data_IF_909475914447
#
_entry.id   IF_909475914447
#
_cell.length_a   1.000
_cell.length_b   1.000
_cell.length_c   1.000
_cell.angle_alpha   90.00
_cell.angle_beta   90.00
_cell.angle_gamma   90.00
#
_symmetry.space_group_name_H-M   'P 1'
#
loop_
_entity.id
_entity.type
_entity.pdbx_description
1 polymer ?
#
# COMPACT_ATOMS: atom_id res chain seq x y z
N UNK A 1 -4.10 5.41 -5.76
CA UNK A 1 -5.30 4.46 -4.69
C UNK A 1 -5.19 4.01 -3.48
N UNK A 2 -4.12 3.43 -3.32
CA UNK A 2 -3.93 2.90 -1.96
C UNK A 2 -3.60 3.98 -0.65
N UNK A 3 -2.80 5.30 -1.18
CA UNK A 3 -2.73 6.17 -0.50
C UNK A 3 -3.97 7.23 -0.01
N UNK A 4 -4.71 7.45 -1.29
CA UNK A 4 -5.65 7.71 -1.05
C UNK A 4 -7.02 7.05 0.25
N UNK A 5 -7.20 6.13 0.42
CA UNK A 5 -7.97 5.42 0.91
C UNK A 5 -7.65 4.87 2.35
N UNK A 6 -6.13 4.99 2.24
CA UNK A 6 -5.41 4.76 3.72
C UNK A 6 -5.38 6.57 4.30
N UNK A 7 -5.50 7.00 3.90
CA UNK A 7 -5.26 8.38 4.60
C UNK A 7 -4.40 9.08 4.41
N UNK A 8 -3.47 7.99 3.85
CA UNK A 8 -1.83 8.90 3.75
C UNK A 8 -1.51 9.91 2.62
N UNK A 9 -2.21 10.22 1.63
CA UNK A 9 -2.24 10.98 0.32
C UNK A 9 -1.59 12.36 0.83
N UNK A 10 -0.83 13.04 0.18
CA UNK A 10 -0.77 14.16 0.74
C UNK A 10 -0.93 15.02 -0.48
N UNK A 11 -1.72 16.27 -0.48
CA UNK A 11 -2.46 16.85 -1.95
C UNK A 11 -1.24 18.07 -1.81
N UNK A 12 -0.26 18.10 -1.83
CA UNK A 12 0.81 19.35 -2.27
C UNK A 12 0.85 19.20 -3.47
N UNK A 13 1.00 20.41 -4.63
CA UNK A 13 0.70 20.84 -5.57
C UNK A 13 1.95 21.75 -6.23
N UNK A 14 2.26 21.17 -6.93
CA UNK A 14 4.09 21.72 -7.64
C UNK A 14 5.27 21.18 -6.48
N UNK A 15 6.14 22.02 -6.30
CA UNK A 15 7.70 21.77 -6.06
C UNK A 15 8.23 20.09 -6.47
N UNK A 16 9.45 20.40 -5.86
CA UNK A 16 10.52 19.07 -6.70
C UNK A 16 9.69 17.47 -6.56
N UNK A 17 10.12 16.89 -7.79
CA UNK A 17 10.11 15.12 -7.89
C UNK A 17 10.30 14.93 -5.94
N UNK A 18 9.81 13.73 -5.97
CA UNK A 18 10.18 13.11 -4.55
C UNK A 18 10.60 12.01 -4.59
N UNK A 19 11.59 11.22 -3.95
CA UNK A 19 11.30 9.99 -4.10
C UNK A 19 11.18 8.76 -3.19
N UNK A 20 10.10 8.06 -3.54
CA UNK A 20 9.33 6.65 -2.42
C UNK A 20 10.35 5.74 -2.12
N UNK A 21 9.44 4.88 -1.10
CA UNK A 21 10.21 3.90 -1.20
C UNK A 21 10.43 2.77 -2.45
N UNK A 22 11.79 2.61 -1.96
CA UNK A 22 13.32 1.73 -3.06
C UNK A 22 13.75 0.69 -2.50
N UNK A 23 14.11 -0.38 -2.85
CA UNK A 23 14.56 -1.53 -2.62
C UNK A 23 16.31 -0.20 -2.91
N UNK A 24 17.02 -0.11 -1.81
CA UNK A 24 18.67 0.30 -1.70
C UNK A 24 19.70 -0.04 -2.63
N UNK A 25 19.68 -1.17 -3.34
CA UNK A 25 20.12 -2.08 -4.09
C UNK A 25 20.01 -1.63 -5.09
N UNK A 26 19.05 -1.72 -5.88
CA UNK A 26 18.77 -0.87 -7.00
C UNK A 26 19.20 -0.06 -7.61
N UNK A 27 20.13 0.89 -6.63
CA UNK A 27 20.89 2.27 -7.03
C UNK A 27 22.31 2.08 -6.74
N UNK A 28 22.84 0.85 -5.67
CA UNK A 28 24.05 0.50 -5.76
C UNK A 28 24.83 -0.33 -6.67
N UNK A 29 24.28 -1.46 -7.21
CA UNK A 29 24.43 -2.00 -8.49
C UNK A 29 24.83 -1.45 -9.74
N UNK A 30 23.81 -0.04 -10.20
CA UNK A 30 23.87 0.47 -11.38
C UNK A 30 24.43 1.88 -11.32
N UNK A 31 25.11 2.25 -10.02
CA UNK A 31 25.43 3.87 -10.06
C UNK A 31 26.78 3.89 -10.45
N UNK A 32 27.29 2.80 -11.20
CA UNK A 32 29.00 3.04 -11.88
C UNK A 32 28.83 4.19 -12.94
N UNK A 33 29.23 4.99 -12.75
CA UNK A 33 30.08 6.46 -13.91
C UNK A 33 28.56 7.76 -13.70
N UNK A 34 27.86 7.60 -12.73
CA UNK A 34 26.87 8.76 -12.48
C UNK A 34 26.71 9.29 -11.39
N UNK A 35 27.42 11.07 -11.52
CA UNK A 35 27.89 10.96 -9.71
C UNK A 35 26.27 12.00 -9.46
N UNK A 36 24.80 11.40 -10.00
CA UNK A 36 23.70 11.33 -9.62
C UNK A 36 23.23 9.60 -8.71
N UNK A 37 24.55 9.19 -8.35
CA UNK A 37 23.70 7.77 -8.42
C UNK A 37 23.69 7.47 -6.80
N UNK A 38 23.69 8.17 -6.04
CA UNK A 38 22.95 8.63 -4.63
C UNK A 38 21.08 8.79 -4.65
N UNK A 39 20.21 7.70 -4.30
CA UNK A 39 18.95 7.80 -4.31
C UNK A 39 19.14 7.98 -2.53
N UNK A 40 18.65 9.18 -2.59
CA UNK A 40 18.17 9.58 -1.04
C UNK A 40 16.78 9.21 -0.84
N UNK A 41 15.88 8.48 -0.24
CA UNK A 41 14.68 8.64 -0.13
C UNK A 41 13.90 9.73 0.43
N UNK A 42 12.98 10.26 0.13
CA UNK A 42 12.37 11.47 0.62
C UNK A 42 11.91 11.04 2.42
N UNK A 43 11.14 11.81 2.90
CA UNK A 43 10.97 11.50 4.21
C UNK A 43 9.98 12.42 4.73
N UNK A 44 9.07 12.14 5.58
CA UNK A 44 7.54 12.86 6.12
C UNK A 44 6.60 13.02 4.96
N UNK A 45 5.87 14.19 4.85
CA UNK A 45 4.70 14.03 3.82
C UNK A 45 5.38 14.26 2.22
N UNK A 46 6.25 13.98 2.11
CA UNK A 46 7.04 13.82 0.45
C UNK A 46 7.23 12.66 -0.08
N UNK A 47 7.00 11.50 0.96
CA UNK A 47 6.59 9.82 0.73
C UNK A 47 5.44 9.94 0.63
N UNK A 48 4.53 10.51 0.28
CA UNK A 48 3.39 10.09 0.12
C UNK A 48 2.30 10.77 -0.83
N UNK A 49 3.23 11.92 -1.79
CA UNK A 49 2.76 12.48 -3.02
C UNK A 49 2.21 11.92 -3.66
N UNK A 50 1.53 12.30 -4.57
CA UNK A 50 0.53 11.35 -6.13
C UNK A 50 1.87 11.26 -7.03
N UNK A 51 1.76 9.76 -6.97
CA UNK A 51 2.50 9.26 -7.96
C UNK A 51 3.11 10.04 -9.33
N UNK A 52 2.23 11.21 -9.44
CA UNK A 52 3.23 12.07 -10.46
C UNK A 52 4.27 13.30 -10.31
N UNK A 53 4.42 13.10 -8.85
CA UNK A 53 5.73 13.72 -8.43
C UNK A 53 7.04 13.07 -8.05
N UNK A 54 6.67 11.53 -8.31
CA UNK A 54 7.53 10.61 -8.53
C UNK A 54 9.14 11.10 -9.15
N UNK A 55 10.06 11.10 -8.59
CA UNK A 55 11.21 11.41 -9.37
C UNK A 55 11.27 10.12 -10.29
N UNK A 56 11.73 10.30 -11.82
CA UNK A 56 11.79 9.54 -12.99
C UNK A 56 13.09 9.41 -13.41
N UNK A 57 14.08 8.68 -13.07
CA UNK A 57 15.24 8.37 -13.44
C UNK A 57 14.96 7.84 -14.46
N UNK A 58 15.36 8.16 -16.01
CA UNK A 58 15.30 7.23 -17.04
C UNK A 58 15.95 5.49 -17.63
N UNK A 59 16.59 5.39 -16.66
CA UNK A 59 17.57 4.37 -16.88
C UNK A 59 17.21 2.92 -16.01
N UNK A 60 17.01 4.01 -14.76
CA UNK A 60 16.18 3.40 -12.96
C UNK A 60 15.19 4.01 -13.09
N UNK A 61 14.21 3.68 -13.57
CA UNK A 61 12.27 4.10 -13.02
C UNK A 61 12.29 3.43 -11.40
N UNK A 62 11.24 3.73 -10.80
CA UNK A 62 11.01 3.36 -10.14
C UNK A 62 10.23 1.81 -10.46
N UNK A 63 10.46 0.68 -9.71
CA UNK A 63 10.44 -0.55 -9.62
C UNK A 63 8.86 -0.58 -9.60
N UNK A 64 8.27 -0.35 -8.86
CA UNK A 64 6.99 -0.65 -8.47
C UNK A 64 6.20 -0.25 -9.31
N UNK A 65 6.47 0.95 -9.49
CA UNK A 65 5.84 2.01 -10.72
C UNK A 65 5.58 1.37 -11.96
N UNK A 66 6.96 0.66 -12.17
CA UNK A 66 7.14 -0.30 -13.56
C UNK A 66 6.26 -1.51 -13.67
N UNK A 67 6.14 -2.30 -12.30
CA UNK A 67 5.59 -3.62 -12.61
C UNK A 67 3.93 -2.91 -12.38
N UNK A 68 3.67 -2.17 -11.74
CA UNK A 68 1.99 -1.82 -12.17
C UNK A 68 1.80 -0.90 -13.25
N UNK A 69 2.25 -1.42 -14.10
CA UNK A 69 2.22 -0.60 -15.69
C UNK A 69 2.73 0.60 -16.17
N UNK A 70 3.47 1.90 -15.22
CA UNK A 70 3.74 3.12 -15.57
C UNK A 70 4.80 3.16 -17.03
N UNK A 71 4.27 4.12 -17.61
CA UNK A 71 5.32 4.18 -19.25
C UNK A 71 6.43 4.53 -18.81
N UNK A 72 7.59 3.86 -19.24
CA UNK A 72 8.63 4.20 -19.74
C UNK A 72 9.53 5.90 -20.35
N UNK A 73 8.24 6.17 -19.96
CA UNK A 73 7.99 8.23 -20.79
C UNK A 73 9.06 8.26 -21.99
N UNK A 74 9.52 7.15 -22.64
CA UNK A 74 9.94 7.28 -23.59
C UNK A 74 9.61 7.22 -25.25
N UNK A 75 8.35 7.00 -25.67
CA UNK A 75 7.12 6.62 -26.08
C UNK A 75 6.08 7.38 -25.94
N UNK A 76 4.99 7.92 -26.84
CA UNK A 76 3.90 7.92 -26.44
C UNK A 76 2.83 7.16 -26.43
N UNK A 77 1.94 6.83 -25.63
CA UNK A 77 1.00 6.02 -25.74
C UNK A 77 -0.55 6.60 -25.59
N UNK A 78 -1.36 6.10 -26.13
CA UNK A 78 -2.61 6.77 -26.36
C UNK A 78 -3.44 6.21 -25.56
N UNK A 79 -3.04 4.83 -25.04
CA UNK A 79 -3.85 4.03 -24.10
C UNK A 79 -3.24 3.02 -22.77
N UNK A 80 -2.71 3.44 -21.19
CA UNK A 80 -2.59 1.99 -20.83
C UNK A 80 -2.77 1.10 -20.53
N UNK A 81 -2.20 -0.15 -20.68
CA UNK A 81 -2.56 -2.09 -21.21
C UNK A 81 -2.92 -1.90 -19.49
N UNK A 82 -4.55 -2.36 -19.30
CA UNK A 82 -4.57 -2.90 -17.72
C UNK A 82 -4.80 -4.27 -17.52
N UNK A 83 -3.12 -4.49 -16.72
CA UNK A 83 -3.00 -5.71 -16.54
C UNK A 83 -2.97 -6.37 -15.21
N UNK A 84 -3.05 -7.52 -14.85
CA UNK A 84 -3.18 -8.12 -13.58
C UNK A 84 -2.42 -8.91 -13.66
N UNK A 85 -0.85 -9.05 -12.83
CA UNK A 85 -0.15 -10.35 -12.59
C UNK A 85 0.02 -10.13 -11.75
N UNK A 86 0.60 -11.99 -11.80
CA UNK A 86 1.19 -12.41 -10.33
C UNK A 86 2.17 -11.49 -9.70
N UNK A 87 3.23 -10.80 -10.38
CA UNK A 87 4.50 -9.77 -9.96
C UNK A 87 3.67 -8.97 -9.75
N UNK A 88 2.64 -7.92 -10.05
CA UNK A 88 1.67 -6.77 -9.61
C UNK A 88 1.00 -7.52 -8.45
N UNK A 89 0.40 -8.26 -7.65
CA UNK A 89 -0.11 -8.72 -6.19
C UNK A 89 1.10 -9.05 -5.49
N UNK A 90 2.07 -9.63 -5.94
CA UNK A 90 3.27 -9.50 -4.82
C UNK A 90 4.24 -8.38 -4.82
N UNK A 91 4.09 -7.34 -5.60
CA UNK A 91 4.45 -6.45 -4.97
C UNK A 91 3.25 -5.20 -4.45
N UNK A 92 2.03 -5.52 -4.76
CA UNK A 92 1.00 -4.78 -3.48
C UNK A 92 0.93 -5.53 -1.78
N UNK A 93 1.29 -6.81 -2.08
CA UNK A 93 1.21 -7.70 -1.08
C UNK A 93 3.12 -6.96 -0.05
N UNK A 94 4.20 -6.45 -0.31
CA UNK A 94 5.10 -6.82 -0.16
C UNK A 94 6.24 -5.79 -0.33
N UNK A 95 5.99 -4.97 -1.13
CA UNK A 95 6.44 -3.35 -1.37
C UNK A 95 5.99 -2.26 0.10
N UNK A 96 6.62 -1.62 0.74
CA UNK A 96 6.99 -1.26 1.66
C UNK A 96 5.81 0.07 1.90
N UNK A 97 5.53 0.50 1.03
CA UNK A 97 4.68 1.65 0.76
C UNK A 97 2.80 1.34 0.71
N UNK A 98 3.08 -0.41 0.30
CA UNK A 98 1.59 -0.98 0.23
C UNK A 98 1.29 -1.30 1.75
N UNK A 99 2.58 -1.78 2.16
CA UNK A 99 2.14 -2.17 3.68
C UNK A 99 2.20 -1.73 4.46
N UNK A 100 2.58 -0.02 4.33
CA UNK A 100 2.23 0.75 5.02
C UNK A 100 0.83 1.33 4.73
N UNK A 101 0.70 1.78 3.59
CA UNK A 101 -0.60 1.87 3.21
C UNK A 101 -2.08 1.23 3.73
N UNK A 102 -1.53 -0.39 3.93
CA UNK A 102 -2.57 -1.35 4.30
C UNK A 102 -2.91 -1.30 5.80
N UNK A 103 -1.75 -0.97 6.73
CA UNK A 103 -1.61 -0.81 7.73
C UNK A 103 -2.60 0.94 8.49
N UNK A 104 -2.47 1.74 7.50
CA UNK A 104 -2.74 2.87 7.93
C UNK A 104 -4.16 3.29 7.76
N UNK A 105 -4.57 1.99 6.47
CA UNK A 105 -5.70 1.91 5.93
C UNK A 105 -6.73 1.03 7.68
N UNK A 106 -6.16 0.19 7.83
CA UNK A 106 -6.58 -0.66 9.07
C UNK A 106 -6.90 -0.14 10.13
N UNK A 107 -5.83 0.92 10.43
CA UNK A 107 -6.20 2.10 11.80
C UNK A 107 -7.66 2.63 11.21
N UNK A 108 -7.33 3.30 10.22
CA UNK A 108 -8.84 3.78 10.06
C UNK A 108 -9.90 3.41 10.33
N UNK A 109 -10.21 2.11 9.42
CA UNK A 109 -11.56 1.23 9.53
C UNK A 109 -11.88 1.28 11.02
N UNK A 110 -10.54 0.61 11.91
CA UNK A 110 -10.60 0.36 13.43
C UNK A 110 -11.41 1.64 13.54
N UNK A 111 -11.08 3.07 13.56
CA UNK A 111 -11.67 4.62 13.89
C UNK A 111 -12.72 4.89 13.83
N UNK A 112 -13.10 4.87 11.69
CA UNK A 112 -14.55 5.37 11.20
C UNK A 112 -15.40 3.92 10.25
N UNK A 113 -15.05 2.67 10.87
CA UNK A 113 -15.98 1.65 10.31
C UNK A 113 -16.94 1.35 11.34
N UNK A 114 -17.33 1.69 12.33
CA UNK A 114 -18.04 1.11 13.29
C UNK A 114 -17.35 0.58 14.21
N UNK A 115 -18.49 -0.74 14.89
CA UNK A 115 -18.06 -1.55 16.17
C UNK A 115 -17.75 -2.65 16.00
N UNK A 116 -18.14 -3.35 15.19
CA UNK A 116 -17.95 -4.36 14.95
C UNK A 116 -17.31 -5.11 13.47
N UNK A 117 -16.72 -5.84 13.49
CA UNK A 117 -15.30 -6.69 12.35
C UNK A 117 -16.59 -6.42 11.30
N UNK A 118 -17.85 -6.50 11.05
CA UNK A 118 -18.53 -6.93 9.74
C UNK A 118 -18.93 -5.24 9.59
N UNK A 119 -18.90 -4.44 9.64
CA UNK A 119 -19.17 -3.42 9.70
C UNK A 119 -17.76 -2.21 9.31
N UNK A 120 -16.53 -2.94 10.09
CA UNK A 120 -15.45 -2.08 9.95
C UNK A 120 -14.88 -3.32 8.39
N UNK A 121 -15.21 -4.27 7.75
CA UNK A 121 -14.48 -4.30 6.90
C UNK A 121 -15.52 -4.02 5.60
N UNK A 122 -16.93 -3.97 5.60
CA UNK A 122 -17.74 -3.19 5.03
C UNK A 122 -17.44 -2.23 4.34
N UNK A 123 -17.26 -1.58 5.43
CA UNK A 123 -16.56 -0.14 5.23
C UNK A 123 -15.53 0.08 4.78
N UNK A 124 -14.48 -0.54 5.04
CA UNK A 124 -13.16 -1.14 4.07
C UNK A 124 -13.23 -0.85 2.62
N UNK A 125 -14.64 -2.43 2.04
CA UNK A 125 -14.33 -2.72 1.13
C UNK A 125 -15.16 -1.69 0.14
N UNK A 126 -16.25 -1.06 0.76
CA UNK A 126 -16.75 0.04 0.36
C UNK A 126 -15.59 1.25 -0.13
N UNK A 127 -15.09 1.56 0.33
CA UNK A 127 -13.94 2.34 0.11
C UNK A 127 -12.77 2.30 -0.83
N UNK A 128 -12.59 0.58 -0.76
CA UNK A 128 -11.25 0.47 -1.88
C UNK A 128 -12.40 0.26 -3.19
N UNK A 129 -13.46 -0.39 -3.73
CA UNK A 129 -14.24 -1.07 -4.37
C UNK A 129 -15.08 0.40 -5.22
N UNK A 130 -15.65 1.46 -4.19
CA UNK A 130 -16.81 1.98 -3.99
C UNK A 130 -18.31 1.13 -4.71
N UNK A 131 -18.50 0.11 -4.63
CA UNK A 131 -19.38 -0.44 -3.47
C UNK A 131 -19.46 -1.28 -3.32
N UNK A 132 -21.05 -1.91 -2.76
CA UNK A 132 -21.39 -2.60 -1.51
C UNK A 132 -20.78 -3.56 -1.88
N UNK A 133 -20.01 -4.32 0.02
CA UNK A 133 -20.05 -5.75 -0.24
C UNK A 133 -20.90 -6.58 -0.27
N UNK A 134 -20.67 -7.93 -1.27
CA UNK A 134 -22.02 -8.83 -1.27
C UNK A 134 -21.69 -10.15 -0.03
N UNK A 135 -22.60 -10.32 -0.10
CA UNK A 135 -22.98 -11.71 1.34
C UNK A 135 -21.78 -12.26 1.86
N UNK A 136 -21.52 -13.13 0.82
CA UNK A 136 -20.43 -13.92 0.33
C UNK A 136 -18.88 -13.25 0.68
N UNK A 137 -18.99 -12.61 0.07
CA UNK A 137 -17.81 -12.05 -0.09
C UNK A 137 -17.20 -11.53 1.42
N UNK A 138 -18.15 -10.57 2.57
CA UNK A 138 -18.15 -10.20 3.50
C UNK A 138 -17.80 -11.66 4.87
N UNK A 139 -18.32 -12.97 4.43
CA UNK A 139 -18.27 -13.94 4.48
C UNK A 139 -16.55 -14.29 4.82
N UNK A 140 -16.26 -14.63 3.64
CA UNK A 140 -14.87 -14.76 3.63
C UNK A 140 -13.76 -13.48 3.90
N UNK A 141 -14.13 -12.49 3.90
CA UNK A 141 -13.14 -11.94 4.61
C UNK A 141 -13.66 -11.51 5.85
N UNK A 142 -14.49 -11.95 7.22
CA UNK A 142 -14.34 -12.19 7.97
C UNK A 142 -13.98 -13.40 8.49
N UNK A 143 -13.69 -15.01 8.10
CA UNK A 143 -13.27 -15.81 8.32
C UNK A 143 -11.85 -15.51 8.27
N UNK A 144 -11.31 -14.92 6.97
CA UNK A 144 -9.77 -14.22 7.05
C UNK A 144 -9.02 -13.99 8.24
N UNK A 145 -10.45 -12.60 8.55
CA UNK A 145 -9.59 -11.94 9.89
C UNK A 145 -9.87 -12.65 10.93
N UNK A 146 -11.21 -13.55 11.15
CA UNK A 146 -11.09 -14.02 12.27
C UNK A 146 -9.93 -15.82 12.53
N UNK A 147 -9.29 -15.56 11.72
CA UNK A 147 -7.94 -16.60 11.69
C UNK A 147 -6.91 -16.15 11.70
N UNK A 148 -6.36 -14.90 11.31
CA UNK A 148 -5.60 -14.33 11.44
C UNK A 148 -5.36 -13.31 13.05
N UNK A 149 -6.62 -12.75 13.66
CA UNK A 149 -7.02 -12.60 15.41
C UNK A 149 -6.75 -13.68 16.17
N UNK A 150 -6.97 -14.99 15.62
CA UNK A 150 -6.59 -16.35 16.50
C UNK A 150 -4.99 -16.18 16.75
N UNK A 151 -4.46 -16.22 15.63
CA UNK A 151 -3.28 -16.48 15.14
C UNK A 151 -2.18 -15.18 15.70
N UNK A 152 -2.64 -14.04 15.43
CA UNK A 152 -1.89 -12.78 16.18
C UNK A 152 -1.92 -12.77 17.92
N UNK A 153 -3.15 -12.99 18.46
CA UNK A 153 -3.62 -13.24 19.52
C UNK A 153 -2.44 -14.17 20.24
N UNK A 154 -2.35 -15.29 20.11
CA UNK A 154 -1.81 -16.78 19.86
C UNK A 154 0.03 -16.14 20.31
N UNK A 155 0.56 -15.50 19.54
CA UNK A 155 1.86 -15.00 18.83
C UNK A 155 1.80 -13.68 19.26
N UNK A 156 2.50 -12.30 20.11
CA UNK A 156 2.32 -10.61 20.12
C UNK A 156 3.43 -10.47 19.34
N UNK A 157 4.45 -11.48 19.76
CA UNK A 157 5.73 -10.87 18.18
C UNK A 157 5.92 -11.14 16.99
N UNK A 158 4.50 -12.06 16.50
CA UNK A 158 4.29 -12.24 15.53
C UNK A 158 3.24 -10.84 14.96
N UNK A 159 2.67 -10.45 15.04
CA UNK A 159 1.77 -9.34 15.18
C UNK A 159 2.66 -8.17 15.06
N UNK A 160 3.39 -7.85 16.18
CA UNK A 160 4.32 -6.65 16.38
C UNK A 160 5.32 -6.70 14.75
N UNK A 161 5.94 -7.92 14.52
CA UNK A 161 6.61 -8.09 13.57
C UNK A 161 6.48 -7.68 12.12
N UNK A 162 4.32 -8.34 12.10
CA UNK A 162 4.14 -7.98 10.75
C UNK A 162 3.82 -6.40 10.96
N UNK A 163 3.38 -5.53 11.98
CA UNK A 163 3.12 -4.29 11.91
C UNK A 163 4.88 -3.49 12.02
N UNK A 164 5.67 -4.13 12.03
CA UNK A 164 6.68 -3.25 11.48
C UNK A 164 7.46 -3.71 10.21
N UNK A 165 6.98 -3.83 9.45
CA UNK A 165 6.93 -4.49 8.04
C UNK A 165 6.83 -3.05 7.62
N UNK A 166 7.85 -2.16 6.84
CA UNK A 166 7.78 -1.23 6.01
C UNK A 166 7.22 0.42 6.52
N UNK A 167 7.71 1.21 6.14
CA UNK A 167 7.25 2.27 6.27
C UNK A 167 7.63 3.29 7.10
N UNK A 168 7.54 4.56 7.48
CA UNK A 168 7.47 5.50 9.11
C UNK A 168 6.36 5.90 9.60
N UNK A 169 4.90 5.44 9.06
CA UNK A 169 4.07 5.58 10.33
C UNK A 169 4.45 4.16 11.35
N UNK A 170 4.30 5.34 12.49
CA UNK A 170 3.81 4.57 13.60
C UNK A 170 2.43 4.48 14.36
N UNK A 171 2.02 3.62 14.33
CA UNK A 171 0.66 3.32 14.76
C UNK A 171 0.57 4.02 16.33
N UNK A 172 -1.04 4.49 16.64
CA UNK A 172 -1.03 5.59 17.50
C UNK A 172 -1.33 4.69 18.73
N UNK A 173 -0.56 4.85 20.33
CA UNK A 173 -0.20 4.63 21.49
C UNK A 173 -1.63 4.02 22.00
N UNK A 174 -1.54 3.05 22.41
CA UNK A 174 -2.92 2.17 23.45
C UNK A 174 -3.69 1.53 22.05
N UNK A 175 -3.94 1.71 21.00
CA UNK A 175 -4.23 0.24 19.68
C UNK A 175 -3.73 -0.95 19.98
N UNK A 176 -5.03 -1.82 19.77
CA UNK A 176 -4.57 -3.40 20.30
C UNK A 176 -3.86 -3.93 18.85
N UNK A 177 -2.35 -4.02 18.96
CA UNK A 177 -1.66 -4.23 18.10
C UNK A 177 -1.94 -5.95 16.94
N UNK A 178 -2.63 -7.16 18.04
CA UNK A 178 -3.24 -7.78 17.27
C UNK A 178 -3.94 -7.72 16.71
N UNK A 179 -5.33 -6.95 16.79
CA UNK A 179 -6.37 -6.69 15.82
C UNK A 179 -6.00 -5.40 14.80
N UNK A 180 -5.40 -4.79 14.95
CA UNK A 180 -4.40 -3.83 14.11
C UNK A 180 -3.89 -4.44 12.89
N UNK A 181 -2.93 -6.11 13.54
CA UNK A 181 -2.61 -6.75 12.34
C UNK A 181 -3.43 -7.33 11.63
N UNK A 182 -4.27 -8.06 12.08
CA UNK A 182 -5.38 -8.75 12.09
C UNK A 182 -6.10 -7.94 10.83
N UNK A 183 -6.81 -7.00 11.09
CA UNK A 183 -7.13 -6.06 10.03
C UNK A 183 -5.95 -5.46 8.66
N UNK A 184 -5.07 -5.10 9.30
CA UNK A 184 -3.91 -4.57 7.90
C UNK A 184 -3.62 -5.80 7.19
N UNK A 185 -3.59 -7.49 7.62
CA UNK A 185 -3.48 -8.63 6.16
C UNK A 185 -4.83 -8.56 5.51
N UNK A 186 -6.16 -8.40 6.05
CA UNK A 186 -7.13 -8.35 5.45
C UNK A 186 -7.41 -6.79 4.75
N UNK A 187 -6.85 -5.12 4.93
CA UNK A 187 -6.91 -4.63 4.25
C UNK A 187 -6.01 -5.07 3.20
N UNK A 188 -5.04 -5.60 3.11
CA UNK A 188 -3.58 -5.99 2.09
C UNK A 188 -4.67 -6.74 0.93
N UNK A 189 -5.42 -7.57 1.21
CA UNK A 189 -6.29 -8.73 0.91
C UNK A 189 -7.46 -7.64 -0.25
N UNK A 190 -7.91 -6.74 0.16
CA UNK A 190 -8.41 -6.16 -0.45
C UNK A 190 -8.12 -5.01 -1.22
N UNK A 191 -6.80 -4.69 -0.70
CA UNK A 191 -5.93 -3.23 -1.60
C UNK A 191 -5.58 -4.44 -3.38
N UNK A 192 -5.56 -5.52 -2.40
CA UNK A 192 -5.07 -6.68 -4.08
C UNK A 192 -5.84 -7.30 -5.06
N UNK A 193 -7.21 -7.06 -4.75
CA UNK A 193 -8.50 -6.86 -5.53
C UNK A 193 -8.37 -6.56 -7.04
N UNK A 194 -8.72 -6.73 -8.03
CA UNK A 194 -8.43 -6.66 -8.91
C UNK A 194 -9.22 -4.78 -9.29
N UNK A 195 -10.54 -4.93 -8.52
CA UNK A 195 -11.42 -3.76 -8.89
C UNK A 195 -10.66 -2.66 -8.01
N UNK A 196 -9.85 -2.85 -6.94
CA UNK A 196 -8.74 -1.93 -5.96
C UNK A 196 -7.94 -1.33 -7.53
N UNK A 197 -7.23 -2.06 -7.93
CA UNK A 197 -6.23 -2.01 -9.06
C UNK A 197 -6.69 -1.48 -10.35
N UNK A 198 -7.27 -2.20 -10.82
CA UNK A 198 -7.92 -1.34 -12.05
C UNK A 198 -9.45 -0.77 -12.34
N UNK A 199 -9.16 1.10 -11.96
CA UNK A 199 -9.78 1.52 -12.36
C UNK A 199 -11.01 1.83 -13.32
N UNK A 200 -12.60 1.16 -13.44
CA UNK A 200 -13.27 1.11 -14.54
C UNK A 200 -13.50 2.40 -15.15
#
# INVERSE_FOLDING_TARGET
HALSISGLLKEKQGGPGVNPYQPAELFGANAIGSSNARFAQSTGDDLYRRSLYTYWKRQIPAANMRILGADGRTTCRTRREKTNTPLQALVLLNDPQFVEASRVFAERIMNEGGDSPSQRLSYAFRLATSRHIQPMELEILLQEYNDRIREFEADDALAASYLAGGGQHTPKQGTDLSQLAAYAAVCSLILNLDESISSS
#
